data_IF_582124531718
#
_entry.id   IF_582124531718
#
_cell.length_a   1.000
_cell.length_b   1.000
_cell.length_c   1.000
_cell.angle_alpha   90.00
_cell.angle_beta   90.00
_cell.angle_gamma   90.00
#
_symmetry.space_group_name_H-M   'P 1'
#
loop_
_entity.id
_entity.type
_entity.pdbx_description
1 polymer ?
#
# COMPACT_ATOMS: atom_id res chain seq x y z
N UNK A 1 -35.61 7.27 -8.70
CA UNK A 1 -35.49 6.17 -10.61
C UNK A 1 -35.71 4.54 -9.82
N UNK A 2 -36.45 4.24 -10.65
CA UNK A 2 -35.86 2.47 -10.28
C UNK A 2 -35.35 1.82 -10.26
N UNK A 3 -35.42 1.18 -8.84
CA UNK A 3 -35.22 -0.40 -8.94
C UNK A 3 -35.34 -1.39 -9.11
N UNK A 4 -35.33 -2.43 -9.89
CA UNK A 4 -36.59 -3.57 -10.47
C UNK A 4 -35.17 -4.48 -11.01
N UNK A 5 -34.61 -5.51 -10.05
CA UNK A 5 -35.20 -7.20 -10.02
C UNK A 5 -34.71 -7.94 -11.62
N UNK A 6 -33.97 -8.98 -11.21
CA UNK A 6 -34.34 -10.26 -11.23
C UNK A 6 -33.64 -10.96 -10.56
N UNK A 7 -33.79 -12.15 -9.77
CA UNK A 7 -33.52 -13.25 -9.37
C UNK A 7 -34.33 -14.65 -10.06
N UNK A 8 -33.29 -15.53 -10.88
CA UNK A 8 -34.30 -16.98 -10.78
C UNK A 8 -33.55 -17.98 -10.06
N UNK A 9 -34.07 -18.46 -9.06
CA UNK A 9 -34.56 -19.94 -9.16
C UNK A 9 -34.19 -21.47 -8.83
N UNK A 10 -34.08 -21.60 -7.99
CA UNK A 10 -33.44 -22.92 -8.07
C UNK A 10 -34.79 -24.13 -8.44
N UNK A 11 -33.66 -25.18 -8.99
CA UNK A 11 -34.92 -26.58 -9.43
C UNK A 11 -33.88 -27.68 -8.94
N UNK A 12 -34.18 -28.24 -7.60
CA UNK A 12 -33.73 -29.52 -7.30
C UNK A 12 -34.79 -30.73 -7.83
N UNK A 13 -34.15 -31.69 -8.61
CA UNK A 13 -34.62 -32.67 -9.03
C UNK A 13 -33.86 -34.35 -8.69
N UNK A 14 -34.59 -34.85 -7.78
CA UNK A 14 -33.52 -36.23 -7.14
C UNK A 14 -34.80 -37.11 -8.17
N UNK A 15 -33.50 -38.06 -8.96
CA UNK A 15 -34.47 -39.32 -9.34
C UNK A 15 -33.72 -40.38 -9.00
N UNK A 16 -33.89 -41.17 -8.39
CA UNK A 16 -33.52 -42.86 -7.87
C UNK A 16 -33.31 -43.48 -9.12
N UNK A 17 -32.73 -44.28 -9.18
CA UNK A 17 -32.98 -45.82 -10.30
C UNK A 17 -31.50 -46.47 -10.37
N UNK A 18 -31.98 -47.75 -10.23
CA UNK A 18 -31.21 -49.02 -9.88
C UNK A 18 -30.84 -49.49 -11.43
N UNK A 19 -30.23 -50.50 -11.09
CA UNK A 19 -29.73 -51.81 -11.63
C UNK A 19 -28.59 -51.56 -13.04
N UNK A 20 -27.25 -52.73 -12.82
CA UNK A 20 -27.03 -53.54 -13.60
C UNK A 20 -26.54 -52.69 -15.38
N UNK A 21 -24.55 -53.38 -15.09
CA UNK A 21 -24.05 -54.17 -15.80
C UNK A 21 -23.24 -53.56 -17.56
N UNK A 22 -21.92 -54.13 -17.76
CA UNK A 22 -21.09 -54.22 -18.50
C UNK A 22 -20.67 -53.09 -19.61
N UNK A 23 -19.36 -52.76 -18.99
CA UNK A 23 -18.57 -52.90 -20.54
C UNK A 23 -18.40 -51.89 -22.00
N UNK A 24 -18.13 -51.24 -22.23
CA UNK A 24 -18.11 -50.67 -23.51
C UNK A 24 -16.85 -49.34 -23.51
N UNK A 25 -16.03 -50.20 -23.97
CA UNK A 25 -14.47 -48.96 -24.29
C UNK A 25 -14.70 -47.59 -24.73
N UNK A 26 -13.94 -46.77 -23.62
CA UNK A 26 -14.32 -45.38 -24.41
C UNK A 26 -13.28 -44.75 -24.16
N UNK A 27 -12.26 -44.61 -24.97
CA UNK A 27 -11.06 -44.07 -25.60
C UNK A 27 -10.61 -43.03 -24.60
N UNK A 28 -9.33 -42.94 -23.60
CA UNK A 28 -8.81 -41.58 -22.64
C UNK A 28 -8.40 -40.54 -23.75
N UNK A 29 -9.32 -39.70 -23.57
CA UNK A 29 -8.99 -38.11 -24.30
C UNK A 29 -8.29 -37.66 -23.56
N UNK A 30 -7.29 -36.94 -24.11
CA UNK A 30 -5.74 -36.67 -23.86
C UNK A 30 -5.96 -35.53 -23.30
N UNK A 31 -6.22 -35.65 -21.76
CA UNK A 31 -6.20 -34.62 -20.86
C UNK A 31 -4.75 -33.65 -20.89
N UNK A 32 -5.10 -32.63 -21.66
CA UNK A 32 -4.11 -31.27 -21.84
C UNK A 32 -4.30 -30.79 -20.42
N UNK A 33 -2.83 -30.80 -20.06
CA UNK A 33 -2.51 -30.15 -18.60
C UNK A 33 -2.01 -28.41 -19.27
N UNK A 34 -2.49 -27.57 -18.69
CA UNK A 34 -2.18 -26.02 -18.99
C UNK A 34 -0.96 -25.99 -18.21
N UNK A 35 -0.29 -25.28 -18.65
CA UNK A 35 1.37 -24.73 -17.88
C UNK A 35 0.86 -23.82 -16.89
N UNK A 36 1.33 -24.42 -15.30
CA UNK A 36 0.94 -23.33 -14.10
C UNK A 36 1.86 -22.66 -14.24
N UNK A 37 2.10 -21.47 -15.20
CA UNK A 37 2.59 -19.96 -15.17
C UNK A 37 2.65 -19.52 -13.50
N UNK A 38 3.68 -20.04 -13.09
CA UNK A 38 4.36 -19.71 -11.58
C UNK A 38 4.81 -18.09 -11.86
N UNK A 39 4.08 -16.93 -11.22
CA UNK A 39 5.01 -15.62 -11.23
C UNK A 39 6.37 -16.07 -10.69
N UNK A 40 7.37 -14.68 -11.17
CA UNK A 40 9.25 -15.10 -10.38
C UNK A 40 8.59 -14.39 -8.63
N UNK A 41 9.22 -15.08 -7.96
CA UNK A 41 8.73 -13.82 -6.29
C UNK A 41 9.57 -12.79 -6.59
N UNK A 42 9.35 -11.75 -6.46
CA UNK A 42 9.98 -10.38 -6.55
C UNK A 42 11.52 -10.56 -5.53
N UNK A 43 12.43 -9.12 -6.04
CA UNK A 43 13.78 -9.43 -5.02
C UNK A 43 13.53 -8.43 -4.39
N UNK A 44 14.51 -8.56 -3.31
CA UNK A 44 14.37 -7.53 -1.90
C UNK A 44 14.63 -6.23 -2.37
N UNK A 45 15.08 -5.92 -3.24
CA UNK A 45 15.05 -4.32 -4.25
C UNK A 45 13.82 -3.65 -4.68
N UNK A 46 12.56 -4.56 -5.55
CA UNK A 46 11.51 -4.50 -5.79
C UNK A 46 10.43 -4.28 -4.55
N UNK A 47 11.04 -5.36 -3.75
CA UNK A 47 10.33 -5.50 -2.45
C UNK A 47 10.39 -4.02 -1.32
N UNK A 48 11.49 -3.84 -1.55
CA UNK A 48 12.01 -2.45 -1.24
C UNK A 48 11.03 -1.14 -1.70
N UNK A 49 11.05 -1.03 -3.13
CA UNK A 49 10.88 0.05 -3.87
C UNK A 49 9.08 0.38 -3.76
N UNK A 50 8.32 -1.05 -3.89
CA UNK A 50 7.34 -1.48 -3.50
C UNK A 50 6.72 -0.77 -2.11
N UNK A 51 7.19 -0.96 -0.79
CA UNK A 51 7.42 -0.72 0.24
C UNK A 51 7.60 1.04 0.13
N UNK A 52 8.20 1.78 -0.15
CA UNK A 52 8.47 2.71 -0.29
C UNK A 52 7.10 3.45 -0.79
N UNK A 53 6.82 3.04 -2.29
CA UNK A 53 5.45 3.54 -2.75
C UNK A 53 3.98 3.58 -2.13
N UNK A 54 3.99 1.90 -1.43
CA UNK A 54 2.45 1.92 -0.55
C UNK A 54 2.81 2.48 0.77
N UNK A 55 4.07 2.81 1.42
CA UNK A 55 4.31 3.86 2.51
C UNK A 55 3.94 5.18 2.13
N UNK A 56 4.27 5.55 1.10
CA UNK A 56 3.90 7.35 0.82
C UNK A 56 2.75 7.05 -0.01
N UNK A 57 1.66 6.20 0.04
CA UNK A 57 0.01 6.71 -0.48
C UNK A 57 -0.41 6.50 0.96
N UNK A 58 -0.21 5.28 1.49
CA UNK A 58 -0.47 4.99 3.20
C UNK A 58 -0.49 6.07 4.34
N UNK A 59 0.82 6.63 4.13
CA UNK A 59 0.90 8.03 4.71
C UNK A 59 0.01 8.92 4.39
N UNK A 60 -0.29 9.49 3.33
CA UNK A 60 -0.62 10.86 2.58
C UNK A 60 -2.26 10.16 3.14
N UNK A 61 -2.84 8.80 3.08
CA UNK A 61 -4.14 8.58 3.32
C UNK A 61 -4.64 8.92 4.96
N UNK A 62 -3.83 8.18 6.14
CA UNK A 62 -3.51 8.87 7.44
C UNK A 62 -3.99 10.11 7.59
N UNK A 63 -2.94 11.49 6.91
CA UNK A 63 -3.20 12.53 6.97
C UNK A 63 -4.30 13.05 6.57
N UNK A 64 -5.01 12.46 5.23
CA UNK A 64 -6.40 12.67 4.80
C UNK A 64 -7.64 12.22 5.39
N UNK A 65 -7.09 11.64 6.78
CA UNK A 65 -8.53 10.94 7.52
C UNK A 65 -9.07 10.20 6.60
N UNK A 66 -8.68 9.59 5.64
CA UNK A 66 -9.16 8.11 4.91
C UNK A 66 -8.49 6.82 5.05
N UNK A 67 -7.87 6.86 6.20
CA UNK A 67 -7.08 5.47 6.60
C UNK A 67 -6.84 6.12 8.34
N UNK A 68 -6.89 5.12 9.05
CA UNK A 68 -6.42 4.76 10.63
C UNK A 68 -4.71 4.57 10.92
N UNK A 69 -4.80 5.48 11.48
CA UNK A 69 -3.31 5.81 12.44
C UNK A 69 -2.52 4.02 12.94
N UNK A 70 -3.14 3.24 13.05
CA UNK A 70 -2.92 1.90 13.33
C UNK A 70 -2.31 1.15 12.49
N UNK A 71 -2.83 1.54 11.07
CA UNK A 71 -2.37 1.03 9.69
C UNK A 71 -0.76 1.09 9.70
N UNK A 72 -0.39 2.29 10.06
CA UNK A 72 1.17 2.22 10.00
C UNK A 72 1.78 0.99 10.70
N UNK A 73 1.65 0.17 11.22
CA UNK A 73 2.08 -1.11 11.89
C UNK A 73 2.29 -1.89 10.47
N UNK A 74 1.61 -1.63 9.33
CA UNK A 74 1.44 -2.50 8.06
C UNK A 74 3.14 -2.43 7.53
N UNK A 75 3.68 -1.00 7.45
CA UNK A 75 4.70 -0.35 7.01
C UNK A 75 6.11 -0.30 7.78
N UNK A 76 6.03 -0.03 9.12
CA UNK A 76 6.92 0.74 9.90
C UNK A 76 7.14 -0.46 11.37
N UNK A 77 8.14 -0.35 11.70
CA UNK A 77 8.45 -0.81 13.02
C UNK A 77 8.87 -0.16 14.35
N UNK A 78 9.19 -0.44 15.04
CA UNK A 78 9.99 -0.23 16.29
C UNK A 78 9.44 1.20 16.71
N UNK A 79 10.45 1.88 17.14
CA UNK A 79 10.47 3.50 17.51
C UNK A 79 9.40 4.57 16.65
N UNK A 80 10.27 4.11 15.59
CA UNK A 80 9.56 4.74 13.95
C UNK A 80 8.07 4.65 14.05
N UNK A 81 7.69 3.65 14.41
CA UNK A 81 6.03 3.18 14.06
C UNK A 81 5.50 3.97 15.53
N UNK A 82 6.01 4.12 16.67
CA UNK A 82 5.39 4.73 18.15
C UNK A 82 5.38 6.42 18.04
N UNK A 83 6.62 6.70 16.86
CA UNK A 83 6.36 8.21 16.96
C UNK A 83 5.80 8.48 15.62
N UNK A 84 5.71 7.79 14.81
CA UNK A 84 4.04 7.93 13.57
C UNK A 84 3.14 7.91 14.28
N UNK A 85 2.31 7.10 15.05
CA UNK A 85 1.39 6.88 15.22
C UNK A 85 1.36 8.17 16.57
N UNK A 86 2.26 8.15 17.47
CA UNK A 86 2.09 9.74 18.15
C UNK A 86 1.91 11.02 17.45
N UNK A 87 2.44 10.91 16.61
CA UNK A 87 2.44 12.55 15.68
C UNK A 87 1.15 12.57 14.47
N UNK A 88 0.84 11.62 14.18
CA UNK A 88 -0.34 11.58 13.31
C UNK A 88 -1.33 11.18 14.21
N UNK A 89 -1.28 10.68 15.32
CA UNK A 89 -3.01 11.04 15.97
C UNK A 89 -2.79 12.34 16.78
N UNK A 90 -1.51 13.37 16.88
CA UNK A 90 -1.81 14.64 17.93
C UNK A 90 -2.36 15.59 16.29
N UNK A 91 -2.13 15.23 15.18
CA UNK A 91 -2.03 16.11 14.22
C UNK A 91 -3.96 15.89 14.10
N UNK A 92 -4.35 15.06 13.92
CA UNK A 92 -5.70 14.41 13.68
C UNK A 92 -6.43 15.21 14.88
N UNK A 93 -6.31 14.97 16.13
CA UNK A 93 -6.53 15.23 17.26
C UNK A 93 -6.87 16.08 17.30
N UNK A 94 -5.72 17.40 16.79
CA UNK A 94 -6.12 18.87 16.47
C UNK A 94 -6.72 19.12 16.06
N UNK A 95 -7.90 18.46 15.18
CA UNK A 95 -8.93 19.38 14.25
C UNK A 95 -8.24 19.68 12.77
N UNK A 96 -6.70 19.26 12.61
CA UNK A 96 -6.01 19.59 11.15
C UNK A 96 -6.36 18.03 10.43
N UNK A 97 -6.64 18.34 9.09
CA UNK A 97 -6.47 17.28 7.96
C UNK A 97 -5.66 17.25 6.86
N UNK A 98 -5.31 16.93 6.53
CA UNK A 98 -4.38 17.39 4.59
C UNK A 98 -5.71 17.31 3.71
N UNK A 99 -5.32 17.84 2.76
CA UNK A 99 -6.00 18.20 1.48
C UNK A 99 -5.02 17.82 0.41
N UNK A 100 -4.69 16.50 -0.22
CA UNK A 100 -4.43 15.86 -1.59
C UNK A 100 -3.80 17.20 -2.22
N UNK A 101 -2.68 17.35 -2.77
CA UNK A 101 -2.30 17.89 -3.94
C UNK A 101 -1.89 16.65 -4.75
N UNK A 102 -1.67 17.23 -6.42
CA UNK A 102 -1.26 15.99 -7.52
C UNK A 102 0.14 16.47 -7.59
N UNK A 103 0.83 17.40 -7.14
CA UNK A 103 1.97 17.88 -7.56
C UNK A 103 2.65 16.75 -6.35
N UNK A 104 2.18 16.74 -5.12
CA UNK A 104 3.14 15.56 -4.70
C UNK A 104 3.02 14.32 -5.04
N UNK A 105 4.37 13.88 -4.57
CA UNK A 105 5.30 12.80 -5.75
C UNK A 105 6.21 12.30 -4.88
N UNK A 106 6.51 11.02 -5.69
CA UNK A 106 7.76 10.36 -4.63
C UNK A 106 8.53 9.48 -5.44
N UNK A 107 9.84 9.58 -4.86
CA UNK A 107 11.22 8.64 -5.94
C UNK A 107 12.05 7.85 -4.96
N UNK A 108 11.95 6.79 -5.50
CA UNK A 108 13.27 5.78 -4.39
C UNK A 108 14.66 6.35 -5.79
N UNK A 109 15.66 7.18 -5.21
CA UNK A 109 16.67 7.08 -5.75
C UNK A 109 17.88 5.97 -5.52
N UNK A 110 17.69 5.18 -4.28
CA UNK A 110 18.81 3.89 -3.99
C UNK A 110 18.32 3.49 -3.18
N UNK A 111 18.37 2.29 -3.03
CA UNK A 111 18.11 1.15 -2.37
C UNK A 111 19.54 0.54 -2.07
N UNK A 112 19.91 -0.29 -0.87
CA UNK A 112 21.06 -0.81 -0.44
C UNK A 112 20.92 -1.86 0.35
N UNK A 113 20.62 -2.97 0.00
CA UNK A 113 20.33 -4.17 0.79
C UNK A 113 21.90 -5.46 1.54
N UNK A 114 21.85 -5.03 2.89
CA UNK A 114 22.83 -5.99 3.65
C UNK A 114 22.16 -7.35 4.68
N UNK A 115 21.93 -7.94 3.92
CA UNK A 115 20.97 -9.10 4.78
C UNK A 115 19.32 -9.07 4.94
N UNK A 116 19.80 -8.83 6.53
CA UNK A 116 18.57 -8.70 7.53
C UNK A 116 17.75 -7.03 7.38
N UNK A 117 18.81 -5.99 6.78
CA UNK A 117 19.05 -4.79 7.09
C UNK A 117 19.21 -4.41 5.13
N UNK A 118 18.14 -2.69 5.24
CA UNK A 118 18.26 -2.51 4.21
C UNK A 118 18.40 -0.83 4.54
N UNK A 119 19.44 0.01 3.57
CA UNK A 119 18.76 1.19 3.45
C UNK A 119 18.54 1.81 1.80
N UNK A 120 16.81 3.18 2.27
CA UNK A 120 16.55 3.49 0.72
C UNK A 120 16.18 4.65 1.44
N UNK A 121 17.31 5.66 0.00
CA UNK A 121 17.13 6.92 0.12
C UNK A 121 15.96 7.15 -0.99
N UNK A 122 15.52 7.82 -1.02
CA UNK A 122 14.46 8.88 -1.77
C UNK A 122 14.21 10.43 -1.66
N UNK A 123 13.22 10.76 -2.71
CA UNK A 123 13.11 11.93 -2.44
C UNK A 123 11.50 12.10 -2.71
N UNK A 124 10.61 12.84 -1.55
CA UNK A 124 9.12 13.05 -1.86
C UNK A 124 8.55 14.60 -1.83
N UNK A 125 8.01 14.74 -2.75
CA UNK A 125 7.41 16.54 -2.87
C UNK A 125 6.06 16.11 -2.14
N UNK A 126 6.30 16.94 -0.39
CA UNK A 126 4.76 16.92 -0.01
C UNK A 126 4.50 18.33 -0.48
N UNK A 127 3.12 18.69 -1.07
CA UNK A 127 2.65 19.50 -1.57
C UNK A 127 0.59 19.85 -0.80
N UNK A 128 1.06 19.16 0.17
CA UNK A 128 -0.65 18.55 0.38
C UNK A 128 -0.70 19.49 1.65
N UNK A 129 -2.22 20.49 1.50
CA UNK A 129 -2.55 21.28 2.07
C UNK A 129 -2.48 20.71 3.70
N UNK A 130 -2.59 21.87 4.82
CA UNK A 130 -3.14 21.44 5.73
C UNK A 130 -4.35 22.23 6.08
N UNK A 131 -5.48 21.89 6.50
CA UNK A 131 -6.68 22.62 6.92
C UNK A 131 -7.52 22.22 8.23
N UNK A 132 -8.04 23.58 8.81
CA UNK A 132 -8.48 22.98 9.86
C UNK A 132 -10.07 22.58 9.67
N UNK A 133 -10.36 21.52 10.14
CA UNK A 133 -11.13 20.80 9.34
C UNK A 133 -12.79 21.32 9.85
N UNK A 134 -12.75 22.35 11.17
CA UNK A 134 -13.56 22.78 11.73
C UNK A 134 -14.21 23.99 10.90
N UNK A 135 -13.46 25.00 10.99
CA UNK A 135 -13.60 26.09 9.66
C UNK A 135 -13.13 25.83 8.44
N UNK A 136 -12.86 24.57 7.84
CA UNK A 136 -11.88 24.74 6.55
C UNK A 136 -11.11 25.64 5.93
N UNK A 137 -10.92 26.27 6.88
CA UNK A 137 -9.51 27.50 6.79
C UNK A 137 -8.30 26.63 6.14
N UNK A 138 -7.09 27.31 5.02
CA UNK A 138 -6.48 26.93 5.20
C UNK A 138 -5.42 27.22 6.00
N UNK A 139 -3.99 26.23 6.58
CA UNK A 139 -3.43 26.45 7.87
C UNK A 139 -1.56 26.65 7.15
N UNK A 140 -1.60 25.56 6.20
CA UNK A 140 -0.35 25.39 5.26
C UNK A 140 -0.79 25.05 3.91
N UNK A 141 -0.09 25.72 2.86
CA UNK A 141 -0.21 25.49 1.69
C UNK A 141 1.23 25.28 0.77
N UNK A 142 2.30 25.37 2.37
CA UNK A 142 3.78 25.49 1.46
C UNK A 142 3.90 23.75 0.67
N UNK A 143 5.12 24.14 -0.26
CA UNK A 143 5.78 22.75 -0.66
C UNK A 143 6.84 22.82 -0.49
N UNK A 144 7.18 21.21 0.03
CA UNK A 144 8.43 21.13 -0.22
C UNK A 144 9.28 20.00 -0.54
N UNK A 145 10.20 19.67 -1.28
CA UNK A 145 10.78 18.19 -1.63
C UNK A 145 11.64 18.11 -0.12
N UNK A 146 11.53 16.99 0.21
CA UNK A 146 12.23 16.52 1.27
C UNK A 146 13.20 15.08 0.68
N UNK A 147 14.46 15.27 0.52
CA UNK A 147 14.95 13.53 0.86
C UNK A 147 15.43 12.96 2.04
N UNK A 148 15.04 11.71 1.90
CA UNK A 148 14.95 10.83 3.22
C UNK A 148 16.15 9.66 2.72
N UNK A 149 16.33 9.35 4.05
CA UNK A 149 17.21 7.91 4.06
C UNK A 149 16.14 7.35 5.60
N UNK A 150 15.55 6.38 4.69
CA UNK A 150 14.79 5.23 5.59
C UNK A 150 15.89 4.12 6.20
N UNK A 151 15.73 3.49 6.88
CA UNK A 151 16.57 2.41 7.36
C UNK A 151 14.99 1.10 7.75
N UNK A 152 15.44 0.29 6.78
CA UNK A 152 14.25 -1.24 6.55
C UNK A 152 15.08 -2.39 7.13
N UNK A 153 14.00 -2.84 7.93
CA UNK A 153 14.89 -4.49 8.62
C UNK A 153 13.62 -5.61 8.31
N UNK A 154 14.02 -6.55 7.67
CA UNK A 154 13.07 -7.64 7.21
C UNK A 154 12.36 -8.48 8.63
N UNK A 155 11.08 -8.53 8.47
CA UNK A 155 10.34 -9.19 9.97
C UNK A 155 9.99 -10.72 9.03
N UNK A 156 9.63 -10.91 10.40
CA UNK A 156 8.55 -12.09 9.65
C UNK A 156 7.05 -11.80 8.60
N UNK A 157 7.04 -10.88 8.96
CA UNK A 157 6.05 -10.41 7.49
C UNK A 157 6.63 -9.32 6.49
N UNK A 158 7.92 -9.70 5.88
CA UNK A 158 8.49 -8.90 4.92
C UNK A 158 8.96 -7.56 5.91
N UNK A 159 10.03 -7.01 4.88
CA UNK A 159 10.20 -5.23 4.81
C UNK A 159 9.50 -4.34 5.50
N UNK A 160 9.88 -3.61 6.46
CA UNK A 160 9.44 -2.73 7.49
C UNK A 160 10.39 -1.78 7.66
N UNK A 161 10.38 -0.12 7.67
CA UNK A 161 10.84 0.74 8.08
C UNK A 161 11.22 1.29 9.71
N UNK A 162 12.27 0.84 10.20
CA UNK A 162 12.53 0.71 11.37
C UNK A 162 13.30 2.53 11.95
N UNK A 163 13.53 2.85 10.79
CA UNK A 163 13.85 4.46 11.12
C UNK A 163 14.00 5.10 9.69
N UNK A 164 13.81 7.05 9.89
CA UNK A 164 13.72 7.95 8.89
C UNK A 164 14.55 8.83 9.43
N UNK A 165 15.69 9.30 8.50
CA UNK A 165 15.96 10.80 8.47
C UNK A 165 15.66 11.62 7.72
N UNK A 166 15.51 12.85 7.66
CA UNK A 166 15.31 14.04 6.66
C UNK A 166 17.33 14.15 6.45
N UNK A 167 17.87 14.45 5.41
CA UNK A 167 18.76 14.14 4.69
C UNK A 167 19.61 15.79 4.12
N UNK A 168 17.65 16.13 3.52
CA UNK A 168 18.04 17.21 2.59
C UNK A 168 16.54 18.05 2.68
N UNK A 169 16.54 19.11 2.45
CA UNK A 169 14.90 19.85 2.45
C UNK A 169 15.04 21.26 1.10
N UNK A 170 13.85 21.17 0.55
CA UNK A 170 14.23 22.08 -0.65
C UNK A 170 12.71 22.78 -0.59
N UNK A 171 12.33 24.20 -0.58
CA UNK A 171 11.43 24.79 -0.45
C UNK A 171 10.84 25.52 -1.68
N UNK A 172 9.40 24.93 -1.72
CA UNK A 172 9.00 25.41 -3.37
C UNK A 172 9.60 24.36 -4.57
N UNK A 173 9.99 23.74 -4.29
CA UNK A 173 10.37 22.34 -5.55
C UNK A 173 9.13 21.42 -5.27
N UNK A 174 8.89 21.39 -6.96
CA UNK A 174 7.72 20.97 -7.20
C UNK A 174 7.83 19.32 -7.59
N UNK A 175 9.09 18.65 -7.75
CA UNK A 175 9.60 17.59 -8.90
C UNK A 175 10.89 16.82 -7.96
N UNK A 176 10.53 15.51 -7.69
CA UNK A 176 12.08 15.28 -7.50
C UNK A 176 13.12 14.70 -8.74
N UNK A 177 13.90 15.56 -8.73
CA UNK A 177 14.77 15.43 -9.73
C UNK A 177 16.25 13.91 -9.67
N UNK A 178 16.11 13.20 -10.45
CA UNK A 178 16.96 12.44 -10.15
C UNK A 178 18.38 12.71 -10.81
#
# INVERSE_FOLDING_TARGET
>A
MKRLLVVPLLALALAAGAACTDDEAADPAPTTTAPTTTAPTPTDEEQLEQLSEDWFEASRAIYLGDEQVESASEFLTGSYLENFEEQASDFLGSGSVARADDRSDQMVETVEVDGSEATVVECVVDADAVIDEASGDVVDDDVAAYRYRSTAMRTDRGWRYSDRETIDEEIGVTQCDG
#
